data_IF_087596247623
#
_entry.id   IF_087596247623
#
_cell.length_a   1.000
_cell.length_b   1.000
_cell.length_c   1.000
_cell.angle_alpha   90.00
_cell.angle_beta   90.00
_cell.angle_gamma   90.00
#
_symmetry.space_group_name_H-M   'P 1'
#
loop_
_entity.id
_entity.type
_entity.pdbx_description
1 polymer ?
#
# COMPACT_ATOMS: atom_id res chain seq x y z
N UNK A 1 6.48 -9.79 -6.30
CA UNK A 1 5.29 -10.20 -5.68
C UNK A 1 5.30 -10.61 -4.17
N UNK A 2 5.84 -11.36 -4.45
CA UNK A 2 6.44 -12.55 -3.00
C UNK A 2 7.04 -11.96 -2.11
N UNK A 3 8.48 -11.60 -3.06
CA UNK A 3 9.38 -10.96 -2.11
C UNK A 3 8.70 -10.11 -1.65
N UNK A 4 8.26 -8.70 -2.41
CA UNK A 4 7.58 -7.64 -1.64
C UNK A 4 6.86 -7.59 -0.30
N UNK A 5 5.80 -8.72 -0.71
CA UNK A 5 5.15 -9.03 0.58
C UNK A 5 5.99 -9.56 1.67
N UNK A 6 6.51 -10.59 1.84
CA UNK A 6 7.35 -11.11 2.48
C UNK A 6 8.35 -9.52 3.59
N UNK A 7 9.04 -9.11 2.96
CA UNK A 7 9.65 -7.68 2.61
C UNK A 7 8.86 -7.24 3.39
N UNK A 8 7.73 -6.57 3.20
CA UNK A 8 6.77 -5.98 3.73
C UNK A 8 6.35 -6.40 5.16
N UNK A 9 5.92 -7.54 5.51
CA UNK A 9 5.45 -8.37 6.64
C UNK A 9 6.49 -8.43 7.28
N UNK A 10 7.76 -8.28 7.42
CA UNK A 10 9.11 -8.40 7.83
C UNK A 10 8.85 -7.18 8.88
N UNK A 11 8.99 -5.90 7.77
CA UNK A 11 9.16 -4.46 8.23
C UNK A 11 7.95 -4.25 9.46
N UNK A 12 6.47 -4.32 8.41
CA UNK A 12 5.38 -4.09 9.28
C UNK A 12 5.17 -4.93 10.38
N UNK A 13 5.96 -5.75 11.19
CA UNK A 13 5.41 -6.83 12.17
C UNK A 13 7.44 -6.24 12.95
N UNK A 14 8.00 -5.13 12.57
CA UNK A 14 9.28 -5.06 13.08
C UNK A 14 9.04 -4.67 14.63
N UNK A 15 9.55 -5.49 15.71
CA UNK A 15 9.05 -4.78 17.06
C UNK A 15 9.78 -3.02 17.08
N UNK A 16 11.18 -3.05 16.48
CA UNK A 16 11.33 -1.49 16.24
C UNK A 16 10.47 -0.22 15.56
N UNK A 17 9.15 -0.90 15.12
CA UNK A 17 8.82 -0.14 13.95
C UNK A 17 7.04 -0.01 13.93
N UNK A 18 6.58 -0.41 15.18
CA UNK A 18 4.99 -0.82 16.08
C UNK A 18 4.35 0.04 16.19
N UNK A 19 4.77 1.43 16.45
CA UNK A 19 4.56 2.65 16.60
C UNK A 19 4.74 3.84 15.55
N UNK A 20 5.43 3.20 14.08
CA UNK A 20 5.91 3.67 13.39
C UNK A 20 4.56 3.78 11.86
N UNK A 21 3.90 4.74 11.76
CA UNK A 21 2.98 4.64 10.64
C UNK A 21 3.76 4.18 9.11
N UNK A 22 3.30 3.43 7.93
CA UNK A 22 3.98 3.02 7.38
C UNK A 22 2.94 3.90 6.15
N UNK A 23 3.76 4.17 4.71
CA UNK A 23 3.35 4.92 3.45
C UNK A 23 3.78 3.81 2.75
N UNK A 24 2.60 3.23 1.93
CA UNK A 24 2.87 2.04 0.80
C UNK A 24 2.78 2.44 -0.60
N UNK A 25 3.72 2.52 -1.23
CA UNK A 25 3.53 2.69 -3.35
C UNK A 25 3.48 1.32 -3.77
N UNK A 26 2.08 1.55 -4.08
CA UNK A 26 1.88 0.40 -5.31
C UNK A 26 2.33 1.14 -6.42
N UNK A 27 3.42 0.99 -6.75
CA UNK A 27 4.00 1.50 -7.96
C UNK A 27 3.94 0.74 -9.46
N UNK A 28 4.15 1.57 -10.16
CA UNK A 28 3.63 1.07 -11.85
C UNK A 28 2.12 1.27 -11.91
N UNK A 29 1.54 1.35 -11.93
CA UNK A 29 -0.12 1.48 -12.30
C UNK A 29 -0.23 1.64 -13.48
N UNK A 30 0.11 2.37 -14.28
CA UNK A 30 0.21 2.44 -15.72
C UNK A 30 0.84 1.02 -16.27
N UNK A 31 2.12 0.65 -16.05
CA UNK A 31 2.08 -1.02 -16.56
C UNK A 31 1.07 -2.21 -16.26
N UNK A 32 0.51 -1.46 -14.96
CA UNK A 32 -0.56 -2.95 -14.57
C UNK A 32 -0.99 -2.55 -15.18
N UNK A 33 -1.97 -1.74 -15.38
CA UNK A 33 -3.15 -0.89 -16.18
C UNK A 33 -3.44 -1.78 -17.43
N UNK A 34 -2.00 -1.72 -18.11
CA UNK A 34 -2.07 -2.21 -19.64
C UNK A 34 -1.86 -3.70 -19.77
N UNK A 35 -1.05 -4.33 -18.68
CA UNK A 35 -1.40 -5.92 -18.72
C UNK A 35 -2.23 -6.36 -18.07
N UNK A 36 -3.22 -5.83 -17.20
CA UNK A 36 -3.94 -7.01 -16.41
C UNK A 36 -5.21 -7.58 -17.14
N UNK A 37 -5.62 -8.59 -17.37
CA UNK A 37 -6.29 -9.08 -17.95
C UNK A 37 -5.99 -9.44 -19.68
N UNK A 38 -5.17 -8.76 -20.21
CA UNK A 38 -4.82 -8.67 -21.40
C UNK A 38 -3.61 -9.58 -21.56
N UNK A 39 -2.24 -9.56 -21.21
CA UNK A 39 -0.88 -10.74 -21.53
C UNK A 39 -0.83 -10.89 -20.13
N UNK A 40 -0.93 -11.06 -18.92
CA UNK A 40 -0.99 -11.04 -17.92
C UNK A 40 -1.80 -11.43 -17.03
N UNK A 41 -1.84 -12.24 -16.58
CA UNK A 41 -2.96 -12.86 -15.08
C UNK A 41 -2.35 -12.35 -13.67
N UNK A 42 -3.15 -11.58 -12.73
CA UNK A 42 -3.19 -12.04 -11.59
C UNK A 42 -3.00 -13.51 -10.57
N UNK A 43 -3.14 -14.24 -11.11
CA UNK A 43 -3.26 -15.63 -10.82
C UNK A 43 -1.97 -16.11 -10.43
N UNK A 44 -1.35 -15.76 -11.72
CA UNK A 44 0.59 -16.07 -11.55
C UNK A 44 0.91 -15.84 -10.31
N UNK A 45 0.95 -14.40 -9.43
CA UNK A 45 1.41 -14.28 -8.33
C UNK A 45 0.49 -14.43 -7.18
N UNK A 46 -0.91 -14.19 -7.38
CA UNK A 46 -1.79 -15.27 -6.50
C UNK A 46 -2.62 -15.83 -6.68
N UNK A 47 -2.24 -17.14 -7.11
CA UNK A 47 -3.13 -18.56 -7.47
C UNK A 47 -4.72 -18.41 -6.92
N UNK A 48 -4.85 -17.49 -6.08
CA UNK A 48 -6.10 -18.18 -4.88
C UNK A 48 -7.15 -16.72 -5.12
N UNK A 49 -6.54 -16.28 -6.18
CA UNK A 49 -7.91 -15.07 -6.35
C UNK A 49 -8.82 -15.44 -7.15
N UNK A 50 -10.03 -15.32 -7.15
CA UNK A 50 -11.43 -15.79 -8.19
C UNK A 50 -11.67 -14.56 -8.52
N UNK A 51 -11.95 -13.45 -8.15
CA UNK A 51 -12.22 -12.22 -8.93
C UNK A 51 -12.18 -12.07 -10.49
N UNK A 52 -12.61 -10.66 -10.67
CA UNK A 52 -12.89 -9.99 -12.35
C UNK A 52 -10.94 -9.87 -12.25
N UNK A 53 -10.27 -10.26 -13.92
CA UNK A 53 -9.28 -9.95 -13.93
C UNK A 53 -9.29 -8.04 -14.67
N UNK A 54 -9.99 -7.54 -14.09
CA UNK A 54 -9.48 -5.99 -14.88
C UNK A 54 -8.96 -5.20 -13.24
N UNK A 55 -8.35 -3.97 -14.08
CA UNK A 55 -7.25 -3.47 -13.05
C UNK A 55 -7.88 -3.01 -11.99
N UNK A 56 -9.07 -2.08 -11.49
CA UNK A 56 -9.21 -2.07 -9.91
C UNK A 56 -9.86 -3.15 -8.98
N UNK A 57 -9.98 -4.26 -9.35
CA UNK A 57 -10.73 -5.00 -8.65
C UNK A 57 -8.90 -5.90 -8.18
N UNK A 58 -8.18 -5.70 -8.95
CA UNK A 58 -6.85 -6.67 -9.18
C UNK A 58 -6.07 -5.69 -8.22
N UNK A 59 -6.43 -4.44 -8.39
CA UNK A 59 -4.91 -3.62 -7.57
C UNK A 59 -5.34 -3.56 -5.81
N UNK A 60 -7.25 -3.79 -6.31
CA UNK A 60 -7.62 -3.73 -4.16
C UNK A 60 -7.46 -5.08 -4.23
N UNK A 61 -7.22 -6.04 -4.97
CA UNK A 61 -7.08 -7.64 -4.07
C UNK A 61 -5.53 -7.05 -3.54
N UNK A 62 -4.32 -6.59 -4.44
CA UNK A 62 -3.36 -6.81 -3.95
C UNK A 62 -2.85 -5.74 -2.38
N UNK A 63 -3.46 -4.24 -2.61
CA UNK A 63 -3.54 -3.37 -1.58
C UNK A 63 -4.23 -4.40 -0.27
N UNK A 64 -5.21 -5.11 -0.13
CA UNK A 64 -5.66 -6.02 0.72
C UNK A 64 -4.69 -7.12 0.92
N UNK A 65 -4.12 -7.42 0.05
CA UNK A 65 -2.49 -8.69 0.85
C UNK A 65 -1.99 -8.15 1.54
N UNK A 66 -1.43 -7.09 1.29
CA UNK A 66 -0.04 -6.05 1.99
C UNK A 66 -0.91 -5.61 3.44
N UNK A 67 -2.23 -5.18 3.39
CA UNK A 67 -3.01 -4.91 4.75
C UNK A 67 -3.23 -5.89 6.07
N UNK A 68 -3.30 -7.55 4.85
CA UNK A 68 -3.25 -8.67 5.78
C UNK A 68 -2.28 -9.28 6.19
N UNK A 69 -1.01 -8.48 5.85
CA UNK A 69 0.15 -9.03 6.35
C UNK A 69 0.57 -8.58 7.44
N UNK A 70 0.14 -7.34 7.98
CA UNK A 70 0.01 -6.85 9.05
C UNK A 70 -0.44 -7.54 10.29
N UNK A 71 0.64 -7.62 11.64
CA UNK A 71 -0.38 -8.24 12.96
C UNK A 71 -0.68 -7.50 13.58
N UNK A 72 0.05 -5.95 13.67
CA UNK A 72 0.28 -5.11 14.85
C UNK A 72 -0.68 -4.06 14.80
N UNK A 73 -1.83 -4.33 15.75
CA UNK A 73 -3.14 -3.47 15.99
C UNK A 73 -2.71 -2.16 15.59
N UNK A 74 -3.95 -1.30 15.20
CA UNK A 74 -4.33 0.24 15.21
C UNK A 74 -3.11 0.38 14.10
N UNK A 75 -2.21 -0.38 13.79
CA UNK A 75 -1.10 0.17 13.34
C UNK A 75 -1.92 1.47 11.84
N UNK A 76 -0.88 2.36 11.58
CA UNK A 76 -1.64 3.34 9.92
C UNK A 76 -0.65 3.21 9.33
N UNK A 77 -1.62 2.37 8.25
CA UNK A 77 -0.47 1.73 6.95
C UNK A 77 -2.00 2.72 5.65
N UNK A 78 -1.01 3.59 5.06
CA UNK A 78 -1.72 4.00 4.25
C UNK A 78 -1.13 4.00 2.56
N UNK A 79 -1.66 3.07 1.97
CA UNK A 79 -1.84 2.77 0.52
C UNK A 79 -1.92 3.49 -0.78
N UNK A 80 -0.99 3.98 -1.91
CA UNK A 80 -1.16 4.60 -2.60
C UNK A 80 -1.01 3.90 -4.05
N UNK A 81 -1.58 4.10 -4.92
CA UNK A 81 -1.13 3.81 -6.37
C UNK A 81 -0.22 4.77 -7.43
N UNK A 82 0.77 4.75 -7.91
CA UNK A 82 1.63 5.38 -8.25
C UNK A 82 2.37 4.94 -9.45
N UNK A 83 2.37 5.99 -10.21
CA UNK A 83 3.23 5.93 -11.60
C UNK A 83 4.52 6.60 -11.47
N UNK A 84 5.48 6.02 -11.57
CA UNK A 84 6.91 6.64 -11.32
C UNK A 84 7.59 7.72 -12.57
N UNK A 85 6.63 7.97 -13.12
CA UNK A 85 6.72 9.57 -13.91
C UNK A 85 6.15 10.77 -12.90
N UNK A 86 5.11 9.96 -11.75
CA UNK A 86 3.84 11.15 -11.38
C UNK A 86 4.46 11.57 -10.11
N UNK A 87 6.13 12.05 -9.90
CA UNK A 87 6.44 12.54 -8.63
C UNK A 87 6.23 13.90 -8.21
N UNK A 88 5.61 14.28 -9.12
CA UNK A 88 4.29 15.45 -8.59
C UNK A 88 3.38 15.10 -7.72
N UNK A 89 2.76 14.06 -7.49
CA UNK A 89 1.38 13.53 -6.98
C UNK A 89 2.17 12.80 -5.88
N UNK A 90 3.69 11.86 -5.91
CA UNK A 90 4.00 11.71 -4.55
C UNK A 90 4.43 12.46 -3.26
N UNK A 91 5.26 13.86 -4.05
CA UNK A 91 5.30 14.73 -3.03
C UNK A 91 4.14 15.45 -2.39
N UNK A 92 2.69 15.75 -3.50
CA UNK A 92 1.47 16.07 -2.54
C UNK A 92 1.20 15.03 -1.39
N UNK A 93 1.31 13.96 -1.53
CA UNK A 93 0.76 12.63 -1.05
C UNK A 93 1.73 12.36 0.20
N UNK A 94 2.77 12.74 0.00
CA UNK A 94 4.04 12.74 0.81
C UNK A 94 3.29 14.03 2.33
N UNK A 95 3.14 15.14 1.60
CA UNK A 95 3.04 16.03 2.59
C UNK A 95 1.41 16.00 3.29
N UNK A 96 0.54 15.39 2.26
CA UNK A 96 -1.09 15.12 3.00
C UNK A 96 -0.92 13.86 3.74
N UNK A 97 -0.28 13.03 4.08
CA UNK A 97 -0.08 11.96 4.53
C UNK A 97 0.68 12.52 5.79
N UNK A 98 1.82 13.11 5.98
CA UNK A 98 2.79 13.70 7.15
C UNK A 98 1.32 14.39 7.92
N UNK A 99 0.83 15.57 7.17
CA UNK A 99 -0.44 16.72 7.72
C UNK A 99 -1.56 15.41 8.80
N UNK A 100 -1.79 14.78 7.90
CA UNK A 100 -2.69 13.78 8.86
C UNK A 100 -1.97 12.90 10.00
N UNK A 101 -0.58 12.60 9.72
CA UNK A 101 -0.31 11.51 11.15
C UNK A 101 0.33 12.95 12.08
N UNK A 102 0.56 14.33 11.63
CA UNK A 102 1.11 15.17 12.51
C UNK A 102 -0.38 15.35 13.72
N UNK A 103 -1.06 15.77 12.40
CA UNK A 103 -2.63 16.40 13.03
C UNK A 103 -3.27 15.26 14.15
N UNK A 104 -2.71 13.77 13.91
CA UNK A 104 -2.87 12.97 14.57
C UNK A 104 -2.61 12.69 15.98
N UNK A 105 -1.66 13.36 15.97
CA UNK A 105 -0.33 13.65 16.96
C UNK A 105 -0.47 14.79 17.80
N UNK A 106 -0.85 15.73 17.33
CA UNK A 106 -0.75 16.80 18.12
C UNK A 106 -2.78 16.89 18.59
N UNK A 107 -3.50 16.19 18.55
CA UNK A 107 -4.75 16.19 18.91
C UNK A 107 -4.65 15.06 20.05
N UNK A 108 -3.96 13.83 20.14
CA UNK A 108 -2.98 12.98 21.10
C UNK A 108 -2.77 13.96 22.34
N UNK A 109 -2.42 14.96 21.82
CA UNK A 109 -1.38 16.36 22.95
C UNK A 109 -2.34 16.71 23.16
N UNK A 110 -3.84 17.41 22.88
CA UNK A 110 -4.80 18.26 23.35
C UNK A 110 -4.68 19.74 22.92
N UNK A 111 -3.73 19.80 21.62
CA UNK A 111 -3.51 21.19 21.34
C UNK A 111 -4.39 21.73 20.50
N UNK A 112 -6.15 20.94 20.36
CA UNK A 112 -6.80 21.61 19.67
C UNK A 112 -8.37 21.49 20.57
#
# INVERSE_FOLDING_TARGET
MKESLQLFEQVCNNKYFVDTGIILFLNKKDLFAEKIGKSTSIKLAFPTYNGPEAYEPCAKYIERQFFMANKVPNKSIYSHQTCATDTKQVQFVLDSVLDTILSTKLKGCGLY
#
